data_IF_500305944724
#
_entry.id   IF_500305944724
#
_cell.length_a   1.000
_cell.length_b   1.000
_cell.length_c   1.000
_cell.angle_alpha   90.00
_cell.angle_beta   90.00
_cell.angle_gamma   90.00
#
_symmetry.space_group_name_H-M   'P 1'
#
loop_
_entity.id
_entity.type
_entity.pdbx_description
1 polymer ?
#
# COMPACT_ATOMS: atom_id res chain seq x y z
N UNK A 1 -11.86 -47.70 14.51
CA UNK A 1 -11.14 -47.24 13.76
C UNK A 1 -12.00 -45.95 13.63
N UNK A 2 -12.00 -44.79 13.64
CA UNK A 2 -12.01 -43.68 14.35
C UNK A 2 -11.64 -42.77 12.97
N UNK A 3 -12.38 -42.39 11.78
CA UNK A 3 -11.97 -40.80 10.81
C UNK A 3 -12.53 -40.17 10.68
N UNK A 4 -12.25 -39.01 11.61
CA UNK A 4 -12.91 -38.03 11.24
C UNK A 4 -12.69 -36.98 9.90
N UNK A 5 -13.36 -36.37 9.05
CA UNK A 5 -12.95 -35.74 8.19
C UNK A 5 -13.99 -34.39 8.43
N UNK A 6 -13.67 -32.74 8.77
CA UNK A 6 -14.28 -32.06 8.96
C UNK A 6 -14.64 -31.29 7.48
N UNK A 7 -16.16 -30.97 7.31
CA UNK A 7 -16.60 -30.00 6.13
C UNK A 7 -16.28 -28.56 7.10
N UNK A 8 -15.38 -28.04 6.03
CA UNK A 8 -15.86 -26.32 5.58
C UNK A 8 -15.00 -25.74 5.25
N UNK A 9 -15.21 -24.86 3.79
CA UNK A 9 -16.58 -24.06 3.28
C UNK A 9 -15.80 -22.55 2.99
N UNK A 10 -16.06 -22.56 1.90
CA UNK A 10 -15.49 -20.84 1.41
C UNK A 10 -14.97 -20.52 -0.25
N UNK A 11 -16.31 -20.86 -0.79
CA UNK A 11 -16.14 -20.22 -2.60
C UNK A 11 -16.07 -18.55 -1.93
N UNK A 12 -15.04 -18.12 -3.08
CA UNK A 12 -15.46 -16.64 -3.51
C UNK A 12 -15.34 -16.81 -4.85
N UNK A 13 -16.67 -16.49 -5.67
CA UNK A 13 -16.73 -16.84 -7.33
C UNK A 13 -16.65 -15.60 -7.85
N UNK A 14 -15.95 -15.09 -8.62
CA UNK A 14 -16.02 -13.82 -10.11
C UNK A 14 -17.10 -14.36 -11.19
N UNK A 15 -17.67 -14.01 -10.90
CA UNK A 15 -18.99 -14.29 -12.18
C UNK A 15 -18.68 -13.48 -13.73
N UNK A 16 -18.05 -14.91 -14.55
CA UNK A 16 -17.80 -14.14 -15.67
C UNK A 16 -19.20 -13.31 -16.53
N UNK A 17 -19.72 -12.33 -16.76
CA UNK A 17 -20.57 -11.45 -17.72
C UNK A 17 -19.54 -11.54 -18.89
N UNK A 18 -20.59 -12.31 -19.74
CA UNK A 18 -20.37 -12.98 -21.81
C UNK A 18 -21.34 -11.40 -22.35
N UNK A 19 -20.69 -10.82 -22.69
CA UNK A 19 -21.51 -9.72 -24.20
C UNK A 19 -21.70 -8.47 -23.58
N UNK A 20 -21.28 -7.20 -24.51
CA UNK A 20 -22.29 -6.59 -25.51
C UNK A 20 -22.25 -5.18 -24.82
N UNK A 21 -21.61 -3.95 -25.60
CA UNK A 21 -21.66 -2.55 -25.15
C UNK A 21 -21.26 -1.68 -24.58
N UNK A 22 -20.17 -1.08 -25.13
CA UNK A 22 -19.31 0.39 -24.90
C UNK A 22 -20.21 1.48 -24.21
N UNK A 23 -20.13 0.83 -22.85
CA UNK A 23 -20.32 2.33 -21.76
C UNK A 23 -18.96 2.16 -20.64
N UNK A 24 -18.48 3.43 -21.00
CA UNK A 24 -17.38 3.53 -19.97
C UNK A 24 -17.86 3.09 -18.62
N UNK A 25 -17.75 2.00 -17.99
CA UNK A 25 -17.28 1.50 -16.91
C UNK A 25 -16.35 2.18 -15.89
N UNK A 26 -17.10 3.56 -15.47
CA UNK A 26 -16.50 3.87 -13.89
C UNK A 26 -16.37 2.47 -13.04
N UNK A 27 -15.24 2.35 -13.20
CA UNK A 27 -14.95 0.86 -12.38
C UNK A 27 -14.54 1.36 -11.25
N UNK A 28 -15.64 2.03 -9.98
CA UNK A 28 -15.77 2.11 -8.99
C UNK A 28 -14.65 1.28 -7.98
N UNK A 29 -13.46 2.18 -7.64
CA UNK A 29 -12.34 1.30 -7.06
C UNK A 29 -12.76 0.42 -5.99
N UNK A 30 -12.04 -1.29 -5.98
CA UNK A 30 -12.39 -2.22 -5.06
C UNK A 30 -12.57 -1.33 -3.63
N UNK A 31 -13.80 -1.22 -2.69
CA UNK A 31 -13.77 -1.62 -1.57
C UNK A 31 -13.08 -2.15 -0.34
N UNK A 32 -11.42 -2.28 -0.05
CA UNK A 32 -11.57 -3.58 0.70
C UNK A 32 -12.01 -3.18 1.93
N UNK A 33 -11.55 -4.39 2.87
CA UNK A 33 -11.20 -4.24 4.39
C UNK A 33 -10.04 -4.89 4.80
N UNK A 34 -9.17 -4.09 5.73
CA UNK A 34 -8.26 -4.72 6.16
C UNK A 34 -7.91 -5.58 6.70
N UNK A 35 -6.51 -6.58 6.06
CA UNK A 35 -6.34 -8.08 6.30
C UNK A 35 -7.30 -8.39 4.74
N UNK A 36 -7.58 -8.03 4.05
CA UNK A 36 -8.18 -8.47 2.37
C UNK A 36 -7.05 -8.18 1.98
N UNK A 37 -6.80 -9.13 0.83
CA UNK A 37 -5.71 -9.50 -0.23
C UNK A 37 -6.02 -8.85 -1.03
N UNK A 38 -5.06 -7.46 -1.51
CA UNK A 38 -5.56 -7.12 -3.03
C UNK A 38 -4.74 -7.63 -3.92
N UNK A 39 -5.27 -8.86 -4.98
CA UNK A 39 -4.67 -9.66 -5.72
C UNK A 39 -4.59 -8.65 -7.41
N UNK A 40 -2.79 -8.49 -7.53
CA UNK A 40 -3.11 -8.09 -8.99
C UNK A 40 -1.23 -7.95 -9.00
N UNK A 41 -1.11 -7.05 -10.22
CA UNK A 41 0.09 -6.83 -10.54
C UNK A 41 0.49 -5.29 -10.42
N UNK A 42 1.80 -5.41 -10.31
CA UNK A 42 3.07 -5.95 -10.31
C UNK A 42 3.31 -6.27 -9.01
N UNK A 43 1.94 -6.34 -7.86
CA UNK A 43 2.66 -6.94 -6.32
C UNK A 43 1.14 -6.74 -5.71
N UNK A 44 0.64 -8.37 -5.11
CA UNK A 44 -0.42 -8.25 -4.16
C UNK A 44 -0.06 -7.26 -3.04
N UNK A 45 -0.86 -6.82 -1.87
CA UNK A 45 -1.46 -6.26 -1.09
C UNK A 45 -2.20 -6.35 -0.32
N UNK A 46 -2.05 -6.20 1.13
CA UNK A 46 -2.44 -7.01 2.55
C UNK A 46 -2.14 -5.65 3.46
N UNK A 47 -3.39 -4.68 3.19
CA UNK A 47 -2.94 -3.65 4.40
C UNK A 47 -3.97 -4.32 5.92
N UNK A 48 -2.45 -4.41 6.71
CA UNK A 48 -2.78 -4.79 7.97
C UNK A 48 -3.50 -4.48 9.16
N UNK A 49 -2.68 -2.70 9.14
CA UNK A 49 -3.13 -1.71 10.06
C UNK A 49 -2.72 -0.22 9.41
N UNK A 50 -3.24 0.39 10.40
CA UNK A 50 -2.11 2.08 10.18
C UNK A 50 -2.10 2.50 11.81
N UNK A 51 -1.32 2.88 12.20
CA UNK A 51 -0.87 3.53 13.53
C UNK A 51 -0.25 5.04 13.27
N UNK A 52 -0.55 5.62 14.65
CA UNK A 52 0.54 7.15 14.66
C UNK A 52 1.89 6.43 15.72
N UNK A 53 2.89 6.70 15.28
CA UNK A 53 4.34 6.68 16.68
C UNK A 53 4.93 7.66 16.48
N UNK A 54 5.71 7.30 17.43
CA UNK A 54 6.30 9.26 18.01
C UNK A 54 7.85 8.77 17.22
N UNK A 55 8.21 7.80 17.50
CA UNK A 55 10.17 7.30 17.42
C UNK A 55 9.77 6.47 16.69
N UNK A 56 11.32 6.38 15.47
CA UNK A 56 11.46 5.33 15.31
C UNK A 56 13.29 5.26 14.73
N UNK A 57 13.86 5.95 15.28
CA UNK A 57 15.30 5.87 15.48
C UNK A 57 15.56 4.60 16.01
N UNK A 58 16.63 4.04 15.02
CA UNK A 58 17.97 5.05 14.12
C UNK A 58 17.26 4.47 12.56
N UNK A 59 15.72 3.87 12.10
CA UNK A 59 15.18 3.10 11.41
C UNK A 59 14.66 4.67 10.37
N UNK A 60 14.37 5.48 11.17
CA UNK A 60 13.23 6.66 10.40
C UNK A 60 13.68 7.73 11.32
N UNK A 61 13.75 9.00 10.92
CA UNK A 61 14.36 10.14 11.49
C UNK A 61 13.26 11.29 10.39
N UNK A 62 12.57 11.74 12.20
CA UNK A 62 11.55 13.19 12.00
C UNK A 62 12.19 14.08 11.53
N UNK A 63 11.25 14.83 10.56
CA UNK A 63 11.90 16.63 10.50
C UNK A 63 11.99 17.14 11.22
N UNK A 64 10.80 17.22 12.46
CA UNK A 64 10.61 18.06 13.28
C UNK A 64 10.29 16.89 14.59
N UNK A 65 10.57 16.91 15.50
CA UNK A 65 10.64 16.59 16.70
C UNK A 65 9.33 16.47 17.48
N UNK A 66 8.62 17.59 17.12
CA UNK A 66 6.98 17.98 17.30
C UNK A 66 5.95 17.09 16.62
N UNK A 67 6.59 16.09 15.66
CA UNK A 67 6.31 15.83 14.63
C UNK A 67 5.82 14.31 14.97
N UNK A 68 4.69 13.43 14.42
CA UNK A 68 4.91 11.72 14.20
C UNK A 68 4.65 11.35 13.03
N UNK A 69 5.10 9.97 13.21
CA UNK A 69 4.93 9.43 11.76
C UNK A 69 3.37 8.82 11.87
N UNK A 70 2.54 8.48 10.80
CA UNK A 70 1.37 8.07 10.70
C UNK A 70 2.08 6.83 9.81
N UNK A 71 2.05 5.74 10.02
CA UNK A 71 2.68 3.90 9.88
C UNK A 71 1.59 3.12 9.42
N UNK A 72 1.44 2.92 8.01
CA UNK A 72 0.53 1.80 7.46
C UNK A 72 1.63 0.87 7.23
N UNK A 73 1.05 -0.56 8.42
CA UNK A 73 1.71 -1.60 7.98
C UNK A 73 0.80 -2.52 6.65
N UNK A 74 1.56 -3.26 5.96
CA UNK A 74 1.01 -4.02 4.85
C UNK A 74 2.18 -5.01 4.34
N UNK A 75 1.14 -6.15 4.00
CA UNK A 75 2.43 -7.24 3.57
C UNK A 75 2.14 -7.10 1.87
N UNK A 76 3.29 -6.48 1.50
CA UNK A 76 3.60 -6.61 -0.15
C UNK A 76 4.42 -8.18 -0.61
N UNK A 77 4.22 -8.73 -1.30
CA UNK A 77 4.73 -9.73 -2.80
C UNK A 77 4.57 -8.98 -3.91
N UNK A 78 5.79 -9.70 -4.28
CA UNK A 78 6.37 -9.22 -5.53
C UNK A 78 5.62 -9.87 -6.53
N UNK A 79 4.79 -9.82 -7.54
CA UNK A 79 4.19 -11.34 -8.71
C UNK A 79 4.39 -10.93 -9.63
N UNK A 80 5.50 -9.74 -10.14
CA UNK A 80 6.53 -9.99 -10.95
C UNK A 80 7.83 -10.99 -11.37
N UNK A 81 8.18 -11.11 -12.23
CA UNK A 81 9.03 -11.44 -12.83
C UNK A 81 10.40 -10.78 -12.03
N UNK A 82 10.81 -9.42 -12.05
CA UNK A 82 11.49 -8.73 -11.70
C UNK A 82 11.28 -7.99 -10.27
N UNK A 83 12.56 -7.40 -9.56
CA UNK A 83 12.33 -6.75 -8.60
C UNK A 83 11.99 -5.21 -8.59
N UNK A 84 11.25 -4.80 -7.56
CA UNK A 84 10.23 -3.22 -7.96
C UNK A 84 11.45 -2.49 -6.88
N UNK A 85 11.77 -1.06 -7.49
CA UNK A 85 12.08 -0.43 -6.67
C UNK A 85 11.03 1.31 -6.61
N UNK A 86 10.00 0.98 -7.24
CA UNK A 86 8.85 2.08 -6.95
C UNK A 86 8.02 1.83 -5.94
N UNK A 87 8.77 0.97 -4.28
CA UNK A 87 7.94 0.32 -3.56
C UNK A 87 7.19 1.38 -2.45
N UNK A 88 7.92 3.07 -2.86
CA UNK A 88 7.13 4.06 -1.92
C UNK A 88 5.73 4.32 -3.02
N UNK A 89 5.75 4.13 -3.99
CA UNK A 89 4.43 4.01 -4.77
C UNK A 89 3.14 3.78 -4.50
N UNK A 90 3.72 2.07 -4.15
CA UNK A 90 2.48 1.44 -3.92
C UNK A 90 1.40 1.83 -3.41
N UNK A 91 1.44 2.32 -1.94
CA UNK A 91 0.74 3.19 -1.38
C UNK A 91 0.02 4.51 -1.59
N UNK A 92 -0.71 4.73 -1.26
CA UNK A 92 -1.01 6.52 -1.33
C UNK A 92 -1.75 6.62 -0.09
N UNK A 93 -1.76 8.16 0.44
CA UNK A 93 -3.00 8.48 1.17
C UNK A 93 -2.93 9.84 0.90
N UNK A 94 -4.42 9.64 -0.15
CA UNK A 94 -4.83 10.79 -0.71
C UNK A 94 -5.16 12.18 0.38
N UNK A 95 -5.45 11.89 0.80
CA UNK A 95 -6.54 12.84 1.97
C UNK A 95 -5.70 13.00 3.61
N UNK A 96 -5.23 12.61 3.67
CA UNK A 96 -3.96 12.49 4.84
C UNK A 96 -4.25 13.51 5.55
N UNK A 97 -4.61 14.04 6.04
CA UNK A 97 -4.42 15.72 7.11
C UNK A 97 -2.89 15.94 7.91
N UNK A 98 -2.14 17.15 7.56
CA UNK A 98 -1.06 17.44 8.38
C UNK A 98 0.06 16.69 7.42
N UNK A 99 0.24 15.87 6.82
CA UNK A 99 1.28 15.63 6.28
C UNK A 99 1.99 16.82 5.66
N UNK A 100 3.51 16.27 6.53
CA UNK A 100 4.96 16.69 5.92
C UNK A 100 5.33 16.86 4.68
N UNK A 101 4.92 17.50 3.71
CA UNK A 101 5.85 17.62 2.45
C UNK A 101 7.14 17.58 2.49
N UNK A 102 8.21 16.39 2.72
CA UNK A 102 9.48 17.14 2.28
C UNK A 102 9.81 17.79 0.90
N UNK A 103 11.18 18.06 0.96
CA UNK A 103 11.34 19.21 -0.15
C UNK A 103 12.01 18.22 -1.72
N UNK A 104 11.89 16.47 -1.32
CA UNK A 104 11.89 15.66 -2.08
C UNK A 104 10.83 15.22 -2.78
N UNK A 105 9.49 16.03 -2.95
CA UNK A 105 8.08 15.83 -3.68
C UNK A 105 7.81 17.22 -4.00
N UNK A 106 8.55 17.36 -5.37
CA UNK A 106 7.96 18.58 -6.42
C UNK A 106 6.81 17.24 -6.68
N UNK A 107 5.61 18.53 -6.80
CA UNK A 107 4.59 18.43 -8.06
C UNK A 107 3.56 17.29 -8.46
N UNK A 108 3.94 16.20 -7.60
CA UNK A 108 2.58 15.22 -7.75
C UNK A 108 2.77 14.06 -6.63
N UNK A 109 3.74 14.47 -5.58
CA UNK A 109 4.06 13.17 -4.84
C UNK A 109 3.87 13.53 -3.40
N UNK A 110 2.41 14.34 -3.39
CA UNK A 110 2.37 14.87 -1.99
C UNK A 110 1.52 13.67 -1.02
N UNK A 111 1.51 12.59 -1.36
CA UNK A 111 0.81 11.12 -0.55
C UNK A 111 1.42 10.16 -0.78
N UNK A 112 2.73 10.41 -1.39
CA UNK A 112 3.71 9.16 -1.04
C UNK A 112 4.65 8.95 0.26
N UNK A 113 4.53 7.72 0.78
CA UNK A 113 5.88 7.52 1.81
C UNK A 113 6.57 8.09 1.81
N UNK A 114 6.82 8.94 2.72
CA UNK A 114 8.57 9.03 2.98
C UNK A 114 10.00 8.44 3.12
N UNK A 115 9.35 6.87 3.89
CA UNK A 115 10.29 5.98 4.07
C UNK A 115 9.21 4.79 4.03
N UNK A 116 9.77 3.31 3.52
CA UNK A 116 9.61 2.25 4.10
C UNK A 116 10.35 1.42 4.17
N UNK A 117 10.36 0.83 5.61
CA UNK A 117 11.26 -0.47 6.52
C UNK A 117 10.44 -1.27 7.04
N UNK A 118 11.32 -2.34 7.18
CA UNK A 118 10.65 -3.69 7.50
C UNK A 118 10.93 -4.04 8.39
N UNK A 119 9.15 -3.90 9.35
CA UNK A 119 8.62 -4.28 10.27
C UNK A 119 9.74 -5.08 11.79
N UNK A 120 10.08 -6.07 11.30
CA UNK A 120 10.50 -7.07 11.83
C UNK A 120 12.43 -6.49 12.15
N UNK A 121 12.89 -5.37 11.49
CA UNK A 121 14.64 -5.21 12.08
C UNK A 121 14.69 -3.60 11.85
N UNK A 122 13.43 -3.13 10.84
CA UNK A 122 13.45 -1.74 10.81
C UNK A 122 14.42 -1.23 9.63
N UNK A 123 15.29 -2.26 9.13
CA UNK A 123 15.74 -1.99 7.63
C UNK A 123 15.20 -1.56 6.52
N UNK A 124 15.80 -0.04 6.04
CA UNK A 124 15.32 0.44 4.91
C UNK A 124 15.16 -0.13 3.85
N UNK A 125 13.88 -0.35 2.79
CA UNK A 125 13.63 -1.24 2.52
C UNK A 125 13.66 -0.01 0.48
N UNK A 126 14.61 -0.65 -0.21
CA UNK A 126 15.02 -0.16 -1.46
C UNK A 126 14.25 -0.72 -2.51
N UNK A 127 14.19 -2.21 -2.20
CA UNK A 127 13.60 -2.81 -3.57
C UNK A 127 12.94 -3.95 -3.07
N UNK A 128 11.91 -4.72 -3.27
CA UNK A 128 11.68 -5.65 -2.90
C UNK A 128 11.36 -6.92 -4.33
N UNK A 129 11.85 -8.20 -4.10
CA UNK A 129 12.29 -8.72 -4.63
C UNK A 129 10.77 -10.08 -5.03
N UNK A 130 10.90 -10.66 -6.11
CA UNK A 130 9.87 -11.72 -6.48
C UNK A 130 9.81 -12.85 -5.41
N UNK A 131 8.94 -13.11 -5.24
CA UNK A 131 8.90 -14.80 -4.34
C UNK A 131 8.94 -14.73 -2.77
N UNK A 132 9.46 -13.57 -2.13
CA UNK A 132 9.28 -12.80 -1.06
C UNK A 132 8.03 -12.23 -0.72
N UNK A 133 7.25 -12.84 0.68
CA UNK A 133 6.32 -11.75 1.06
C UNK A 133 6.95 -11.28 2.19
N UNK A 134 7.10 -9.81 2.37
CA UNK A 134 7.58 -8.95 3.29
C UNK A 134 6.60 -8.10 4.42
N UNK A 135 6.18 -8.09 4.98
CA UNK A 135 5.44 -7.21 6.10
C UNK A 135 6.56 -5.49 6.32
N UNK A 136 6.48 -4.60 5.73
CA UNK A 136 6.53 -3.58 5.94
C UNK A 136 5.80 -2.33 5.98
N UNK A 137 6.19 -1.07 6.99
CA UNK A 137 5.83 -0.45 7.30
C UNK A 137 6.06 0.92 6.41
N UNK A 138 4.83 1.63 5.94
CA UNK A 138 5.42 2.75 4.94
C UNK A 138 4.47 4.03 5.60
N UNK A 139 5.74 4.76 5.73
CA UNK A 139 5.87 5.96 6.54
C UNK A 139 5.47 7.28 6.43
N UNK A 140 4.73 8.06 7.04
CA UNK A 140 4.17 9.74 6.11
C UNK A 140 4.73 10.77 7.82
N UNK A 141 5.49 11.53 7.66
CA UNK A 141 6.08 12.52 8.27
C UNK A 141 4.25 13.28 8.58
N UNK A 142 3.46 13.53 9.89
CA UNK A 142 2.46 14.34 10.11
C UNK A 142 2.89 14.89 11.17
N UNK A 143 2.10 16.66 11.17
CA UNK A 143 2.14 17.53 12.14
C UNK A 143 1.33 16.93 13.16
N UNK A 144 2.28 17.13 14.72
CA UNK A 144 1.87 16.53 16.14
C UNK A 144 1.21 16.29 16.69
N UNK A 145 0.12 17.66 16.39
CA UNK A 145 -1.21 18.14 16.42
C UNK A 145 -2.73 17.31 15.91
N UNK A 146 -2.17 16.63 14.67
CA UNK A 146 -2.95 16.02 13.47
C UNK A 146 -3.51 14.40 13.81
N UNK A 147 -4.69 13.92 14.54
CA UNK A 147 -4.66 13.05 15.10
C UNK A 147 -5.89 12.22 14.31
N UNK A 148 -5.68 11.69 13.41
CA UNK A 148 -6.74 11.25 12.38
C UNK A 148 -7.34 9.82 13.51
N UNK A 149 -8.72 9.86 12.96
CA UNK A 149 -9.38 8.41 13.74
C UNK A 149 -9.34 7.25 12.49
N UNK A 150 -9.29 7.43 11.25
CA UNK A 150 -9.15 6.68 10.15
C UNK A 150 -8.40 7.77 9.06
N UNK A 151 -7.45 6.36 8.13
CA UNK A 151 -6.94 7.23 7.07
C UNK A 151 -7.37 6.45 5.84
N UNK A 152 -7.68 6.95 4.58
CA UNK A 152 -7.67 6.66 3.14
C UNK A 152 -6.63 6.22 2.85
N UNK A 153 -6.61 4.58 1.93
CA UNK A 153 -5.17 4.58 1.74
C UNK A 153 -5.60 3.96 0.25
N UNK A 154 -4.86 4.35 -0.31
CA UNK A 154 -4.58 4.37 -2.25
C UNK A 154 -3.60 2.93 -2.47
N UNK A 155 -3.73 1.67 -2.81
CA UNK A 155 -3.17 0.86 -3.49
C UNK A 155 -3.31 0.77 -4.79
N UNK A 156 -1.68 1.26 -4.90
CA UNK A 156 -1.49 1.57 -6.40
C UNK A 156 -1.58 0.05 -7.35
N UNK A 157 -1.60 0.07 -8.88
CA UNK A 157 -0.88 -0.81 -9.69
C UNK A 157 -0.51 -0.46 -11.18
N UNK A 158 -0.24 -1.12 -11.97
CA UNK A 158 0.24 -0.85 -12.94
C UNK A 158 0.29 -1.96 -14.09
N UNK A 159 0.19 -1.38 -15.19
CA UNK A 159 -0.44 -2.32 -16.94
C UNK A 159 0.55 -2.38 -17.45
N UNK A 160 0.98 -3.48 -17.35
CA UNK A 160 2.16 -4.48 -18.48
C UNK A 160 1.46 -3.74 -20.07
N UNK A 161 1.71 -3.49 -20.53
CA UNK A 161 1.90 -2.42 -21.85
C UNK A 161 3.75 -2.32 -22.40
N UNK A 162 3.33 -2.23 -23.67
CA UNK A 162 4.73 -1.41 -24.58
C UNK A 162 4.56 -0.05 -24.69
N UNK A 163 5.83 0.24 -24.85
CA UNK A 163 5.94 1.38 -24.26
C UNK A 163 5.86 2.55 -26.13
N UNK A 164 4.90 3.29 -26.11
CA UNK A 164 4.85 3.76 -27.45
C UNK A 164 5.93 4.41 -28.27
N UNK A 165 7.85 4.72 -27.43
CA UNK A 165 8.46 5.06 -27.78
C UNK A 165 9.48 4.57 -27.82
N UNK A 166 9.88 3.73 -27.01
CA UNK A 166 10.87 2.98 -27.25
C UNK A 166 10.49 1.40 -27.63
N UNK A 167 9.38 1.14 -27.88
CA UNK A 167 8.92 -0.29 -27.93
C UNK A 167 8.89 -1.12 -27.34
N UNK A 168 9.24 -0.96 -25.81
CA UNK A 168 10.19 -2.37 -24.83
C UNK A 168 8.50 -2.21 -23.94
N UNK A 169 8.35 -3.75 -23.54
CA UNK A 169 7.84 -3.92 -22.49
C UNK A 169 7.79 -3.63 -21.38
N UNK A 170 6.98 -3.25 -20.69
CA UNK A 170 7.15 -2.59 -19.34
C UNK A 170 6.00 -2.23 -18.76
N UNK A 171 6.25 -2.59 -17.39
CA UNK A 171 4.97 -1.61 -16.12
C UNK A 171 4.92 -0.32 -16.63
N UNK A 172 3.86 0.19 -17.20
CA UNK A 172 3.53 1.75 -16.79
C UNK A 172 2.14 1.86 -16.02
N UNK A 173 2.07 3.50 -16.10
CA UNK A 173 0.30 3.77 -15.61
C UNK A 173 0.34 3.61 -14.55
N UNK A 174 1.08 4.10 -13.86
CA UNK A 174 0.72 3.67 -12.33
C UNK A 174 -0.28 4.57 -12.04
N UNK A 175 -1.45 3.90 -11.16
CA UNK A 175 -3.05 4.85 -10.80
C UNK A 175 -3.66 3.72 -9.71
N UNK A 176 -4.71 4.49 -9.05
CA UNK A 176 -5.24 3.33 -8.01
C UNK A 176 -5.85 2.17 -8.51
N UNK A 177 -5.79 1.49 -7.96
CA UNK A 177 -6.36 -0.12 -8.26
C UNK A 177 -7.02 -0.23 -6.86
N UNK A 178 -7.48 -0.23 -6.12
CA UNK A 178 -8.13 -0.54 -4.65
C UNK A 178 -8.10 1.19 -3.88
N UNK A 179 -9.00 1.35 -3.21
CA UNK A 179 -9.39 2.24 -1.97
C UNK A 179 -9.41 1.65 -0.73
N UNK A 180 -9.14 2.02 0.29
CA UNK A 180 -9.40 1.65 1.72
C UNK A 180 -9.67 2.35 3.04
N UNK A 181 -10.65 2.46 3.74
CA UNK A 181 -10.72 3.75 5.01
C UNK A 181 -10.09 2.68 5.73
N UNK A 182 -8.52 2.95 6.82
CA UNK A 182 -8.39 1.94 7.76
C UNK A 182 -8.53 2.99 9.26
N UNK A 183 -9.18 2.26 10.46
CA UNK A 183 -8.86 2.93 11.64
C UNK A 183 -7.25 3.09 12.44
N UNK A 184 -7.14 4.69 12.42
CA UNK A 184 -5.97 4.70 12.72
C UNK A 184 -5.30 4.45 14.36
N UNK A 185 -4.16 3.82 15.06
CA UNK A 185 -4.32 3.84 16.89
C UNK A 185 -3.36 4.31 16.67
N UNK A 186 -3.65 5.48 17.88
CA UNK A 186 -2.76 6.25 18.35
C UNK A 186 -1.69 5.29 19.28
N UNK A 187 -0.39 5.15 18.89
CA UNK A 187 0.63 4.49 19.64
C UNK A 187 2.09 5.44 20.61
N UNK A 188 1.67 6.72 19.83
CA UNK A 188 2.50 7.65 20.51
C UNK A 188 3.18 8.14 21.78
N UNK A 189 2.26 7.31 22.61
CA UNK A 189 2.27 7.27 23.93
C UNK A 189 2.87 5.79 24.88
N UNK A 190 2.72 4.77 23.97
CA UNK A 190 2.96 3.22 24.05
C UNK A 190 4.17 3.01 24.45
#
# INVERSE_FOLDING_TARGET
>A
MQWISYVVGGLALAVSAAFGGFAPIENPEPVLKAGQVDAGKPWNVTILRARLVKDLEPAARLQDKNNHWLAVVADIEITDVESHSDIRDILLVPKAEGLVLGERTSTTKEYRAYEVIVTSDGTRVESLHPGLKETVAFLWEQKGDVVPTEVEIQIMGMTWRKDSLTGVMGWHDLAPRATLTVPVEDKRNG
#
